data_IF_676865714185
#
_entry.id   IF_676865714185
#
_cell.length_a   1.000
_cell.length_b   1.000
_cell.length_c   1.000
_cell.angle_alpha   90.00
_cell.angle_beta   90.00
_cell.angle_gamma   90.00
#
_symmetry.space_group_name_H-M   'P 1'
#
loop_
_entity.id
_entity.type
_entity.pdbx_description
1 polymer ?
#
# COMPACT_ATOMS: atom_id res chain seq x y z
N UNK A 1 23.73 12.79 20.53
CA UNK A 1 22.30 12.83 20.48
C UNK A 1 21.75 11.42 19.50
N UNK A 2 21.52 10.54 19.60
CA UNK A 2 21.30 9.96 18.62
C UNK A 2 20.21 10.24 17.95
N UNK A 3 20.21 9.89 16.32
CA UNK A 3 19.41 10.17 15.73
C UNK A 3 17.99 9.46 15.32
N UNK A 4 16.92 9.81 15.30
CA UNK A 4 15.77 9.01 15.50
C UNK A 4 15.67 8.17 14.20
N UNK A 5 15.15 7.13 14.41
CA UNK A 5 15.23 5.87 13.22
C UNK A 5 14.36 6.18 12.32
N UNK A 6 13.92 6.36 10.98
CA UNK A 6 13.11 7.11 9.87
C UNK A 6 11.97 6.19 9.91
N UNK A 7 10.82 6.20 10.07
CA UNK A 7 9.58 5.80 9.84
C UNK A 7 9.26 5.67 8.57
N UNK A 8 9.27 4.43 7.88
CA UNK A 8 9.05 4.37 6.45
C UNK A 8 7.35 4.69 6.41
N UNK A 9 6.49 5.40 5.34
CA UNK A 9 5.53 6.18 5.34
C UNK A 9 5.36 5.91 3.80
N UNK A 10 3.75 6.09 3.64
CA UNK A 10 3.43 6.74 1.87
C UNK A 10 3.13 7.61 1.87
N UNK A 11 3.52 8.84 2.70
CA UNK A 11 3.25 9.76 2.64
C UNK A 11 3.69 10.86 1.46
N UNK A 12 4.81 10.72 1.55
CA UNK A 12 5.20 11.07 0.14
C UNK A 12 4.37 10.88 -1.07
N UNK A 13 4.40 9.70 -1.59
CA UNK A 13 3.44 9.17 -2.30
C UNK A 13 1.95 9.61 -2.64
N UNK A 14 1.22 9.65 -1.54
CA UNK A 14 0.28 10.00 -1.20
C UNK A 14 0.12 11.40 -1.70
N UNK A 15 0.60 12.63 -1.45
CA UNK A 15 0.88 13.73 -1.75
C UNK A 15 1.39 13.96 -3.13
N UNK A 16 1.93 13.10 -3.69
CA UNK A 16 2.48 13.52 -5.06
C UNK A 16 1.10 13.06 -5.90
N UNK A 17 0.47 12.14 -5.47
CA UNK A 17 -1.14 12.18 -6.39
C UNK A 17 -2.55 12.73 -5.82
N UNK A 18 -2.03 13.65 -4.85
CA UNK A 18 -3.43 14.20 -4.27
C UNK A 18 -2.86 15.86 -5.18
N UNK A 19 -1.80 16.16 -5.50
CA UNK A 19 -0.83 17.01 -6.16
C UNK A 19 -1.17 16.93 -7.95
N UNK A 20 -0.97 15.90 -7.93
CA UNK A 20 -1.59 15.19 -9.53
C UNK A 20 -3.11 15.77 -9.88
N UNK A 21 -4.11 14.95 -9.18
CA UNK A 21 -5.48 15.59 -8.99
C UNK A 21 -5.83 16.67 -8.65
N UNK A 22 -5.80 17.06 -7.64
CA UNK A 22 -5.91 18.70 -7.23
C UNK A 22 -4.57 19.61 -6.19
N UNK A 23 -4.05 19.85 -7.65
CA UNK A 23 -3.00 21.23 -7.69
C UNK A 23 -3.06 22.02 -6.22
N UNK A 24 -4.37 22.47 -6.06
CA UNK A 24 -4.17 23.73 -5.08
C UNK A 24 -5.27 23.15 -4.00
N UNK A 25 -5.28 21.76 -3.63
CA UNK A 25 -5.69 21.24 -2.23
C UNK A 25 -4.45 20.55 -1.19
N UNK A 26 -4.97 21.06 -0.24
CA UNK A 26 -4.16 20.73 1.08
C UNK A 26 -4.77 19.45 1.98
N UNK A 27 -3.79 18.62 1.98
CA UNK A 27 -4.11 17.68 3.19
C UNK A 27 -3.31 17.82 5.12
N UNK A 28 -4.53 17.53 5.88
CA UNK A 28 -4.13 17.84 6.97
C UNK A 28 -3.26 16.46 7.43
N UNK A 29 -2.50 16.43 8.78
CA UNK A 29 -1.59 15.43 9.34
C UNK A 29 -2.04 14.08 9.65
N UNK A 30 -3.87 14.71 9.84
CA UNK A 30 -4.50 13.52 10.74
C UNK A 30 -5.26 12.75 9.44
N UNK A 31 -5.72 13.26 8.42
CA UNK A 31 -5.87 13.14 7.03
C UNK A 31 -4.84 11.90 6.65
N UNK A 32 -3.73 12.66 6.58
CA UNK A 32 -2.50 12.52 5.88
C UNK A 32 -2.19 10.73 6.66
N UNK A 33 -2.27 10.43 8.14
CA UNK A 33 -2.28 9.40 8.69
C UNK A 33 -2.97 7.94 8.71
N UNK A 34 -4.87 8.86 7.94
CA UNK A 34 -5.41 7.93 7.90
C UNK A 34 -4.88 7.43 6.47
N UNK A 35 -4.61 7.85 5.71
CA UNK A 35 -4.55 7.45 4.21
C UNK A 35 -3.69 6.92 4.16
N UNK A 36 -2.30 6.96 5.07
CA UNK A 36 -1.27 6.04 5.77
C UNK A 36 -1.57 4.77 5.67
N UNK A 37 -2.90 4.33 6.77
CA UNK A 37 -3.08 3.60 7.14
C UNK A 37 -4.24 2.23 6.32
N UNK A 38 -4.99 2.98 5.42
CA UNK A 38 -5.36 2.93 4.56
C UNK A 38 -4.57 1.86 3.33
N UNK A 39 -3.42 2.82 2.71
CA UNK A 39 -2.79 1.86 2.06
C UNK A 39 -2.00 0.72 2.66
N UNK A 40 -1.78 0.90 3.83
CA UNK A 40 -1.48 -0.25 4.44
C UNK A 40 -2.44 -1.42 4.53
N UNK A 41 -3.81 -1.35 5.08
CA UNK A 41 -4.40 -2.10 4.93
C UNK A 41 -4.44 -3.00 3.54
N UNK A 42 -4.73 -2.01 2.12
CA UNK A 42 -4.84 -2.67 1.25
C UNK A 42 -3.78 -3.72 0.78
N UNK A 43 -2.68 -3.30 1.09
CA UNK A 43 -1.25 -3.85 1.21
C UNK A 43 -1.49 -5.34 1.54
N UNK A 44 -1.93 -4.99 2.86
CA UNK A 44 -2.25 -6.22 3.79
C UNK A 44 -2.77 -7.37 3.02
N UNK A 45 -3.72 -6.74 2.73
CA UNK A 45 -5.24 -7.80 2.13
C UNK A 45 -4.67 -8.16 0.78
N UNK A 46 -3.84 -7.67 -0.65
CA UNK A 46 -3.70 -8.00 -1.20
C UNK A 46 -2.38 -8.66 -1.03
N UNK A 47 -1.48 -8.81 -0.20
CA UNK A 47 0.00 -9.73 -0.21
C UNK A 47 -0.55 -10.96 0.34
N UNK A 48 -1.36 -10.93 1.38
CA UNK A 48 -2.44 -11.93 2.09
C UNK A 48 -3.24 -12.75 0.69
N UNK A 49 -3.75 -12.21 -0.05
CA UNK A 49 -4.42 -12.97 -1.00
C UNK A 49 -3.58 -13.75 -1.86
N UNK A 50 -2.97 -12.78 -2.63
CA UNK A 50 -1.57 -13.03 -3.47
C UNK A 50 -0.40 -14.16 -2.72
N UNK A 51 -0.17 -14.39 -1.43
CA UNK A 51 0.10 -15.51 -1.00
C UNK A 51 -0.38 -16.92 -0.69
N UNK A 52 -1.80 -16.87 -0.54
CA UNK A 52 -2.58 -17.88 -0.82
C UNK A 52 -2.92 -18.52 -1.92
N UNK A 53 -2.58 -17.42 -3.00
CA UNK A 53 -3.10 -18.08 -4.22
C UNK A 53 -1.32 -18.42 -4.71
N UNK A 54 -0.27 -18.22 -4.27
CA UNK A 54 0.69 -18.91 -4.12
C UNK A 54 0.50 -20.48 -3.47
N UNK A 55 0.29 -20.33 -2.53
CA UNK A 55 0.02 -21.62 -1.79
C UNK A 55 -0.74 -22.63 -2.61
N UNK A 56 -2.04 -22.11 -2.91
CA UNK A 56 -2.82 -23.20 -3.93
C UNK A 56 -1.95 -23.51 -5.04
N UNK A 57 -1.20 -22.98 -5.57
CA UNK A 57 -0.25 -23.67 -6.61
C UNK A 57 1.03 -24.20 -6.32
N UNK A 58 1.02 -24.29 -4.80
CA UNK A 58 2.59 -25.32 -5.03
C UNK A 58 3.78 -24.28 -5.14
N UNK A 59 3.57 -22.40 -5.12
CA UNK A 59 4.97 -22.34 -5.42
C UNK A 59 5.17 -21.29 -3.81
N UNK A 60 7.00 -21.46 -3.86
CA UNK A 60 7.01 -20.43 -2.82
C UNK A 60 7.76 -19.10 -3.21
N UNK A 61 7.03 -18.52 -4.35
CA UNK A 61 7.56 -17.40 -4.64
C UNK A 61 6.00 -16.66 -5.02
N UNK A 62 5.86 -15.26 -4.87
CA UNK A 62 4.19 -14.71 -5.27
C UNK A 62 5.16 -14.17 -6.79
N UNK A 63 4.79 -14.51 -7.94
CA UNK A 63 4.95 -13.11 -8.48
C UNK A 63 3.86 -12.32 -9.56
N UNK A 64 3.93 -11.49 -10.32
CA UNK A 64 2.93 -10.58 -10.84
C UNK A 64 1.74 -11.16 -11.01
N UNK A 65 1.71 -12.59 -11.21
CA UNK A 65 0.33 -13.37 -11.98
C UNK A 65 -0.23 -13.71 -10.34
N UNK A 66 0.20 -13.91 -9.23
CA UNK A 66 -0.65 -13.93 -7.92
C UNK A 66 -1.08 -12.77 -7.65
N UNK A 67 -0.14 -11.75 -7.87
CA UNK A 67 -0.60 -9.96 -7.57
C UNK A 67 -1.67 -9.34 -8.28
N UNK A 68 -1.79 -9.94 -9.38
CA UNK A 68 -3.05 -9.24 -10.27
C UNK A 68 -4.42 -9.88 -10.18
N UNK A 69 -4.45 -11.15 -9.46
CA UNK A 69 -5.23 -12.44 -9.65
C UNK A 69 -6.19 -11.42 -8.63
N UNK A 70 -4.95 -11.53 -6.88
CA UNK A 70 -5.14 -11.12 -5.89
C UNK A 70 -6.28 -9.40 -6.14
N UNK A 71 -5.61 -8.73 -6.60
CA UNK A 71 -6.29 -7.58 -6.94
C UNK A 71 -7.49 -7.96 -7.55
N UNK A 72 -7.85 -8.60 -8.49
CA UNK A 72 -9.23 -9.13 -9.16
C UNK A 72 -10.13 -9.82 -8.29
N UNK A 73 -9.65 -10.06 -6.94
CA UNK A 73 -10.68 -10.62 -5.90
C UNK A 73 -10.97 -9.72 -5.22
N UNK A 74 -10.40 -8.73 -4.88
CA UNK A 74 -10.54 -8.01 -3.32
C UNK A 74 -10.76 -6.39 -4.10
N UNK A 75 -11.13 -5.77 -5.65
CA UNK A 75 -11.00 -4.85 -5.86
C UNK A 75 -11.88 -4.78 -7.08
#
# INVERSE_FOLDING_TARGET
KRKPKRKETYSVYIYKVLKQVHPDTGISSKAMSIMNSFVNDIFERLASEASRLAQYNHRSTITSREVQTAVRLLL
#
